data_IF_878423474487
#
_entry.id   IF_878423474487
#
_cell.length_a   1.000
_cell.length_b   1.000
_cell.length_c   1.000
_cell.angle_alpha   90.00
_cell.angle_beta   90.00
_cell.angle_gamma   90.00
#
_symmetry.space_group_name_H-M   'P 1'
#
loop_
_entity.id
_entity.type
_entity.pdbx_description
1 polymer ?
#
# COMPACT_ATOMS: atom_id res chain seq x y z
N UNK A 1 9.34 -9.82 -7.49
CA UNK A 1 10.33 -7.82 -7.01
C UNK A 1 10.89 -8.39 -6.07
N UNK A 2 12.08 -8.66 -6.08
CA UNK A 2 13.35 -8.04 -4.78
C UNK A 2 13.44 -6.90 -4.16
N UNK A 3 12.42 -6.16 -4.31
CA UNK A 3 12.56 -4.91 -3.38
C UNK A 3 12.86 -4.80 -2.24
N UNK A 4 13.76 -5.46 -1.69
CA UNK A 4 14.38 -6.06 -0.33
C UNK A 4 14.08 -4.66 1.07
N UNK A 5 12.88 -4.13 0.94
CA UNK A 5 12.36 -2.80 1.77
C UNK A 5 13.08 -3.05 2.34
N UNK A 6 13.73 -1.96 3.29
CA UNK A 6 15.10 -1.73 4.36
C UNK A 6 14.38 -1.82 5.69
N UNK A 7 13.91 -3.02 6.24
CA UNK A 7 12.89 -2.36 7.73
C UNK A 7 13.74 -1.88 8.59
N UNK A 8 15.26 -1.42 8.47
CA UNK A 8 15.55 -0.42 9.53
C UNK A 8 15.54 0.83 9.04
N UNK A 9 14.27 1.44 8.03
CA UNK A 9 14.08 2.53 7.24
C UNK A 9 12.95 2.78 8.19
N UNK A 10 12.05 1.41 8.68
CA UNK A 10 10.86 1.15 8.86
C UNK A 10 11.26 1.88 9.90
N UNK A 11 11.86 0.94 10.97
CA UNK A 11 11.73 1.48 12.53
C UNK A 11 12.46 3.15 12.78
N UNK A 12 13.19 3.24 12.01
CA UNK A 12 13.48 4.82 11.65
C UNK A 12 12.24 5.89 11.83
N UNK A 13 12.06 5.51 10.93
CA UNK A 13 10.59 6.31 10.14
C UNK A 13 9.64 6.36 11.78
N UNK A 14 8.97 5.59 12.54
CA UNK A 14 8.62 5.29 13.78
C UNK A 14 9.00 5.69 14.67
N UNK A 15 10.26 6.17 14.72
CA UNK A 15 10.72 6.29 15.84
C UNK A 15 11.27 8.01 16.14
N UNK A 16 11.19 8.34 14.52
CA UNK A 16 11.70 9.84 14.26
C UNK A 16 10.51 10.31 14.99
N UNK A 17 9.52 9.97 14.07
CA UNK A 17 7.68 10.97 13.88
C UNK A 17 6.46 9.82 14.63
N UNK A 18 6.84 8.55 14.95
CA UNK A 18 5.38 8.09 15.82
C UNK A 18 4.38 7.30 14.97
N UNK A 19 4.06 6.57 15.74
CA UNK A 19 2.54 5.55 14.94
C UNK A 19 2.11 6.23 14.10
N UNK A 20 0.93 7.67 14.70
CA UNK A 20 0.39 8.24 14.02
C UNK A 20 0.45 8.72 12.75
N UNK A 21 1.86 9.61 13.05
CA UNK A 21 2.61 9.98 11.65
C UNK A 21 2.36 9.12 10.14
N UNK A 22 2.26 8.04 10.52
CA UNK A 22 2.72 6.98 9.85
C UNK A 22 1.36 5.93 9.17
N UNK A 23 -0.27 6.46 9.90
CA UNK A 23 -1.33 6.20 9.79
C UNK A 23 -1.73 7.15 8.81
N UNK A 24 -1.56 8.98 9.76
CA UNK A 24 -1.79 9.92 8.44
C UNK A 24 -0.94 10.02 7.11
N UNK A 25 0.09 9.46 7.21
CA UNK A 25 0.61 9.70 5.78
C UNK A 25 -0.09 8.44 4.77
N UNK A 26 0.00 7.27 5.61
CA UNK A 26 -0.63 5.63 4.48
C UNK A 26 -2.14 6.78 4.27
N UNK A 27 -3.08 7.63 4.88
CA UNK A 27 -3.87 8.08 4.27
C UNK A 27 -4.13 9.37 3.03
N UNK A 28 -3.12 10.08 3.60
CA UNK A 28 -2.29 10.93 2.67
C UNK A 28 -2.20 9.97 1.02
N UNK A 29 -1.31 9.08 1.33
CA UNK A 29 -0.98 8.74 -0.04
C UNK A 29 -2.34 8.04 -1.21
N UNK A 30 -3.03 7.68 0.19
CA UNK A 30 -4.26 6.75 -0.61
C UNK A 30 -4.87 7.68 -1.18
N UNK A 31 -5.17 9.16 -0.41
CA UNK A 31 -5.82 10.30 -0.88
C UNK A 31 -5.29 10.65 -2.71
N UNK A 32 -3.71 10.72 -2.54
CA UNK A 32 -3.05 11.41 -4.13
C UNK A 32 -3.59 9.94 -5.02
N UNK A 33 -3.36 8.87 -4.77
CA UNK A 33 -3.19 7.76 -5.44
C UNK A 33 -5.30 7.66 -6.26
N UNK A 34 -5.97 8.11 -4.96
CA UNK A 34 -7.67 8.19 -5.45
C UNK A 34 -8.01 9.57 -6.43
N UNK A 35 -6.67 10.96 -5.93
CA UNK A 35 -6.75 11.88 -7.23
C UNK A 35 -6.56 11.87 -8.75
N UNK A 36 -5.35 10.95 -8.34
CA UNK A 36 -4.56 10.63 -9.99
C UNK A 36 -5.40 9.51 -10.66
N UNK A 37 -5.84 8.71 -10.20
CA UNK A 37 -6.65 7.46 -10.85
C UNK A 37 -7.68 8.74 -11.27
N UNK A 38 -8.43 9.04 -10.79
CA UNK A 38 -9.34 9.90 -11.19
C UNK A 38 -9.05 10.91 -12.12
N UNK A 39 -8.08 12.01 -12.26
CA UNK A 39 -7.19 12.46 -13.74
C UNK A 39 -6.81 11.22 -14.72
N UNK A 40 -6.61 10.11 -14.58
CA UNK A 40 -6.38 9.13 -15.78
C UNK A 40 -7.16 9.04 -16.53
N UNK A 41 -8.46 8.27 -15.47
CA UNK A 41 -9.59 8.11 -16.18
C UNK A 41 -9.65 9.26 -17.33
N UNK A 42 -9.63 10.52 -16.72
CA UNK A 42 -9.97 11.73 -17.78
C UNK A 42 -8.97 11.74 -18.61
N UNK A 43 -7.49 11.30 -18.80
CA UNK A 43 -6.83 11.64 -20.18
C UNK A 43 -5.92 12.75 -19.41
N UNK A 44 -6.18 13.11 -18.62
CA UNK A 44 -5.15 14.26 -18.02
C UNK A 44 -3.56 14.45 -16.97
N UNK A 45 -3.44 12.67 -16.87
CA UNK A 45 -2.30 12.43 -16.68
C UNK A 45 -1.64 10.90 -17.15
N UNK A 46 -0.53 10.99 -17.66
CA UNK A 46 0.29 9.72 -17.80
C UNK A 46 0.09 8.75 -16.77
N UNK A 47 0.07 7.18 -17.28
CA UNK A 47 0.59 6.33 -16.44
C UNK A 47 1.28 6.08 -15.24
N UNK A 48 2.15 6.99 -15.52
CA UNK A 48 3.78 7.15 -15.02
C UNK A 48 3.17 7.42 -13.84
N UNK A 49 2.41 8.59 -13.83
CA UNK A 49 1.71 9.03 -12.48
C UNK A 49 1.06 8.48 -11.81
N UNK A 50 0.46 7.80 -12.18
CA UNK A 50 -0.35 6.79 -11.05
C UNK A 50 0.48 5.30 -10.83
N UNK A 51 1.48 5.27 -11.70
CA UNK A 51 2.50 4.15 -11.20
C UNK A 51 3.23 4.42 -9.71
N UNK A 52 3.64 6.16 -9.66
CA UNK A 52 4.89 6.77 -8.74
C UNK A 52 3.76 6.92 -7.51
N UNK A 53 2.40 7.24 -7.44
CA UNK A 53 1.32 7.47 -6.16
C UNK A 53 1.27 6.13 -5.74
N UNK A 54 0.75 4.86 -6.76
CA UNK A 54 0.68 3.46 -6.68
C UNK A 54 1.66 2.85 -5.81
N UNK A 55 3.32 3.76 -6.09
CA UNK A 55 4.20 3.00 -5.05
C UNK A 55 4.14 3.54 -3.81
N UNK A 56 3.97 4.80 -3.75
CA UNK A 56 3.99 5.08 -1.96
C UNK A 56 3.07 4.97 -1.91
N UNK A 57 1.60 4.33 -2.13
CA UNK A 57 0.67 3.66 -1.36
C UNK A 57 1.24 2.39 -0.81
N UNK A 58 2.18 1.33 -1.78
CA UNK A 58 2.55 0.21 -1.41
C UNK A 58 3.64 -0.08 -0.46
N UNK A 59 4.83 1.46 -0.73
CA UNK A 59 5.66 1.88 0.60
C UNK A 59 4.75 1.70 1.99
N UNK A 60 3.88 2.63 1.51
CA UNK A 60 3.25 2.76 2.96
C UNK A 60 2.20 1.38 3.67
N UNK A 61 1.90 1.06 2.73
CA UNK A 61 0.96 -0.39 3.51
C UNK A 61 2.37 -1.85 3.84
N UNK A 62 3.70 -1.64 3.37
CA UNK A 62 4.33 -2.40 3.76
C UNK A 62 5.23 -2.04 4.99
N UNK A 63 5.23 -0.87 5.53
CA UNK A 63 5.26 -0.10 6.97
C UNK A 63 4.12 -0.29 7.61
N UNK A 64 3.32 -0.37 7.27
CA UNK A 64 1.69 -0.73 8.09
C UNK A 64 1.73 -2.19 8.35
N UNK A 65 2.63 -2.87 7.41
CA UNK A 65 2.63 -4.63 7.64
C UNK A 65 3.44 -4.95 8.57
N UNK A 66 4.87 -3.49 8.96
CA UNK A 66 5.75 -3.95 9.83
C UNK A 66 4.97 -3.58 11.08
N UNK A 67 4.34 -2.87 10.78
CA UNK A 67 3.59 -1.98 12.53
C UNK A 67 2.20 -3.13 13.18
N UNK A 68 2.08 -3.58 12.15
CA UNK A 68 0.88 -4.83 12.40
C UNK A 68 0.93 -6.12 12.58
N UNK A 69 2.11 -6.23 12.25
CA UNK A 69 2.56 -7.61 12.42
C UNK A 69 2.25 -7.98 10.47
N UNK A 70 3.95 -8.53 9.91
CA UNK A 70 3.99 -9.32 8.66
C UNK A 70 3.03 -10.38 8.34
N UNK A 71 3.00 -11.15 9.12
CA UNK A 71 2.65 -12.47 9.15
C UNK A 71 0.97 -12.64 9.28
N UNK A 72 0.76 -11.93 10.14
CA UNK A 72 -1.10 -11.40 10.17
C UNK A 72 -1.64 -10.83 9.20
N UNK A 73 -0.68 -10.10 8.77
CA UNK A 73 -1.35 -8.89 7.63
C UNK A 73 -1.62 -10.27 6.45
N UNK A 74 -0.42 -11.20 6.29
CA UNK A 74 -0.11 -11.98 4.80
C UNK A 74 -0.99 -13.03 4.73
N UNK A 75 -1.60 -13.38 6.59
CA UNK A 75 -2.08 -14.71 6.45
C UNK A 75 -4.12 -14.03 6.00
N UNK A 76 -3.99 -12.82 6.51
CA UNK A 76 -5.43 -11.98 5.74
C UNK A 76 -5.67 -11.89 4.76
N UNK A 77 -4.43 -11.61 4.03
CA UNK A 77 -4.02 -11.68 2.25
C UNK A 77 -5.04 -12.58 1.82
N UNK A 78 -3.72 -13.60 2.30
CA UNK A 78 -4.14 -15.13 1.52
C UNK A 78 -5.77 -15.71 1.84
N UNK A 79 -6.28 -15.35 2.95
CA UNK A 79 -7.92 -15.57 3.50
C UNK A 79 -8.50 -14.58 2.23
N UNK A 80 -8.30 -13.90 1.88
CA UNK A 80 -8.57 -12.97 0.84
C UNK A 80 -8.83 -13.37 -0.38
N UNK A 81 -7.17 -13.85 -0.97
CA UNK A 81 -7.09 -14.28 -2.33
C UNK A 81 -7.63 -15.85 -2.12
N UNK A 82 -7.81 -16.36 -1.39
CA UNK A 82 -8.92 -17.66 -1.27
C UNK A 82 -10.58 -17.45 -1.79
N UNK A 83 -10.55 -16.53 -1.07
CA UNK A 83 -12.20 -15.90 -1.45
C UNK A 83 -12.62 -15.74 -2.60
N UNK A 84 -11.19 -14.78 -3.65
CA UNK A 84 -11.42 -14.63 -4.64
C UNK A 84 -11.73 -15.61 -6.03
N UNK A 85 -10.78 -16.83 -5.48
CA UNK A 85 -9.98 -18.04 -6.24
C UNK A 85 -11.51 -18.75 -6.08
N UNK A 86 -12.24 -18.54 -5.31
CA UNK A 86 -13.84 -19.12 -5.10
C UNK A 86 -15.02 -18.64 -5.93
N UNK A 87 -14.70 -17.05 -6.18
CA UNK A 87 -15.64 -16.79 -6.86
C UNK A 87 -15.39 -16.59 -8.19
N UNK A 88 -14.24 -16.59 -8.41
CA UNK A 88 -13.94 -16.92 -10.22
C UNK A 88 -14.34 -18.06 -10.38
N UNK A 89 -14.09 -19.38 -9.61
CA UNK A 89 -14.52 -20.66 -9.63
C UNK A 89 -15.99 -21.15 -9.81
N UNK A 90 -17.37 -19.64 -9.44
CA UNK A 90 -18.43 -19.63 -9.61
C UNK A 90 -18.76 -18.63 -10.58
N UNK A 91 -18.09 -17.95 -11.17
CA UNK A 91 -18.19 -16.91 -11.66
C UNK A 91 -17.99 -18.00 -13.53
#
# INVERSE_FOLDING_TARGET
MKNQIDRDIFKKTITKWGDEAQYDQMIEECAELIAVLKHYKRGKVAEAEVIDELADVVLMAHQLMFMFGEESVSRAIDKKLDKLRGLLRTA
#
